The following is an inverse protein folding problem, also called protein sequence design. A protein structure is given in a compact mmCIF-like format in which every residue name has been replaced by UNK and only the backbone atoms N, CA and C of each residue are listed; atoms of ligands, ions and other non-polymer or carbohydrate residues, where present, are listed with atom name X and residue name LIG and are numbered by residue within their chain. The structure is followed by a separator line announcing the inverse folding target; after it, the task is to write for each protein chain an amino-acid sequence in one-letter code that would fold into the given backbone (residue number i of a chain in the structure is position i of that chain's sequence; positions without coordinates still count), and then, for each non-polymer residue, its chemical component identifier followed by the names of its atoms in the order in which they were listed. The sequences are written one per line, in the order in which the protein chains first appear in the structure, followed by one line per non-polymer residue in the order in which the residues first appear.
data_IF_517944084455
#
_entry.id   IF_517944084455
#
_cell.length_a   1.000
_cell.length_b   1.000
_cell.length_c   1.000
_cell.angle_alpha   90.00
_cell.angle_beta   90.00
_cell.angle_gamma   90.00
#
_symmetry.space_group_name_H-M   'P 1'
#
loop_
_entity.id
_entity.type
_entity.pdbx_description
1 polymer ?
#
# COMPACT_ATOMS: atom_id res chain seq x y z
N UNK A 1 2.22 51.25 16.94
CA UNK A 1 0.60 50.20 15.98
C UNK A 1 1.83 49.02 15.55
N UNK A 2 2.73 48.47 15.78
CA UNK A 2 3.89 47.20 15.27
C UNK A 2 3.19 46.12 16.12
N UNK A 3 3.20 46.04 17.34
CA UNK A 3 3.14 44.95 18.13
C UNK A 3 1.61 43.65 17.89
N UNK A 4 0.90 44.49 17.51
CA UNK A 4 -0.59 43.40 17.11
C UNK A 4 -0.18 42.92 15.52
N UNK A 5 0.51 43.87 14.61
CA UNK A 5 0.52 43.20 13.60
C UNK A 5 1.88 41.93 13.37
N UNK A 6 2.74 42.49 14.33
CA UNK A 6 3.38 41.27 14.44
C UNK A 6 3.24 39.78 14.90
N UNK A 7 2.42 40.04 16.34
CA UNK A 7 1.47 38.98 16.82
C UNK A 7 0.62 37.68 16.05
N UNK A 8 -0.25 38.40 14.85
CA UNK A 8 -0.96 37.58 14.47
C UNK A 8 -0.51 37.12 12.65
N UNK A 9 1.21 37.83 12.49
CA UNK A 9 1.68 37.27 11.80
C UNK A 9 2.49 36.04 11.70
N UNK A 10 2.79 36.47 13.22
CA UNK A 10 3.40 35.03 13.86
C UNK A 10 2.64 33.61 14.38
N UNK A 11 1.23 34.19 14.30
CA UNK A 11 0.59 33.02 14.61
C UNK A 11 -0.20 33.04 13.05
N UNK A 12 -0.53 33.23 12.38
CA UNK A 12 -0.31 32.80 11.07
C UNK A 12 0.31 31.71 10.88
N UNK A 13 1.72 32.13 11.12
CA UNK A 13 2.88 30.97 10.41
C UNK A 13 2.78 29.94 11.27
N UNK A 14 2.67 30.30 12.41
CA UNK A 14 2.70 28.98 13.56
C UNK A 14 1.19 27.83 13.50
N UNK A 15 -0.06 28.30 12.80
CA UNK A 15 -0.75 27.72 12.79
C UNK A 15 -0.79 26.40 10.73
N UNK A 16 0.67 27.56 10.25
CA UNK A 16 0.84 27.05 8.48
C UNK A 16 2.18 25.51 8.72
N UNK A 17 2.54 26.24 10.52
CA UNK A 17 3.35 25.21 10.55
C UNK A 17 2.77 23.81 11.00
N UNK A 18 1.97 24.52 12.06
CA UNK A 18 1.22 22.96 12.80
C UNK A 18 0.27 21.95 11.78
N UNK A 19 -0.19 22.75 10.62
CA UNK A 19 -0.62 22.29 9.59
C UNK A 19 0.09 21.16 8.46
N UNK A 20 1.52 21.37 8.39
CA UNK A 20 2.41 20.98 7.67
C UNK A 20 2.98 19.43 8.54
N UNK A 21 2.80 19.41 9.83
CA UNK A 21 2.94 18.51 10.50
C UNK A 21 1.67 17.04 10.78
N UNK A 22 0.86 17.32 9.55
CA UNK A 22 0.04 16.42 9.27
C UNK A 22 0.47 15.27 9.35
N UNK A 23 0.03 13.86 10.03
CA UNK A 23 0.96 12.87 10.51
C UNK A 23 0.80 12.54 9.14
N UNK A 24 1.78 12.25 8.60
CA UNK A 24 2.52 10.89 7.52
C UNK A 24 2.32 9.64 8.32
N UNK A 25 1.25 9.49 9.05
CA UNK A 25 1.27 7.83 9.41
C UNK A 25 0.64 7.01 7.93
N UNK A 26 1.74 7.08 6.91
CA UNK A 26 1.46 6.08 6.21
C UNK A 26 1.77 4.54 6.63
N UNK A 27 0.82 4.26 7.56
CA UNK A 27 1.16 2.81 7.30
C UNK A 27 0.73 1.74 6.53
N UNK A 28 1.40 2.31 5.30
CA UNK A 28 1.02 1.33 4.41
C UNK A 28 2.15 0.72 4.07
N UNK A 29 1.55 -0.22 4.35
CA UNK A 29 3.38 -1.67 4.05
C UNK A 29 3.80 -1.41 2.15
N UNK A 30 4.79 -1.30 1.90
CA UNK A 30 5.11 -1.66 0.96
C UNK A 30 4.92 -3.02 -0.09
N UNK A 31 4.36 -3.04 -1.56
CA UNK A 31 4.18 -4.21 -2.10
C UNK A 31 5.29 -5.35 -2.16
N UNK A 32 5.16 -6.72 -2.15
CA UNK A 32 6.10 -7.71 -1.87
C UNK A 32 7.07 -7.94 -3.45
N UNK A 33 8.17 -7.77 -3.57
CA UNK A 33 8.36 -8.56 -4.79
C UNK A 33 7.89 -10.40 -4.62
N UNK A 34 8.40 -10.94 -5.67
CA UNK A 34 8.43 -12.30 -5.81
C UNK A 34 9.29 -13.13 -5.55
N UNK A 35 9.25 -14.45 -5.00
CA UNK A 35 10.65 -15.00 -4.76
C UNK A 35 11.24 -15.73 -6.21
N UNK A 36 12.70 -15.60 -5.96
CA UNK A 36 13.50 -15.87 -6.93
C UNK A 36 13.10 -17.68 -7.96
N UNK A 37 13.20 -17.76 -8.79
CA UNK A 37 12.38 -18.86 -9.64
C UNK A 37 10.87 -18.55 -9.64
N UNK A 38 9.74 -17.34 -9.51
CA UNK A 38 8.60 -17.15 -9.78
C UNK A 38 8.77 -16.88 -11.60
N UNK A 39 7.34 -17.36 -11.95
CA UNK A 39 6.96 -17.39 -13.31
C UNK A 39 7.32 -16.09 -14.09
N UNK A 40 8.36 -16.10 -15.11
CA UNK A 40 8.85 -14.65 -15.19
C UNK A 40 8.10 -13.55 -15.45
N UNK A 41 6.98 -13.77 -16.13
CA UNK A 41 5.71 -12.86 -17.19
C UNK A 41 5.18 -12.12 -15.26
N UNK A 42 5.06 -12.91 -14.24
CA UNK A 42 4.31 -12.28 -12.99
C UNK A 42 5.55 -11.63 -12.24
N UNK A 43 6.53 -11.92 -12.13
CA UNK A 43 8.18 -11.12 -11.80
C UNK A 43 8.16 -10.06 -12.35
N UNK A 44 8.11 -9.69 -13.92
CA UNK A 44 8.56 -8.42 -14.33
C UNK A 44 7.30 -7.38 -14.08
N UNK A 45 5.71 -8.03 -14.27
CA UNK A 45 4.38 -7.25 -13.89
C UNK A 45 4.43 -6.82 -12.99
N UNK A 46 4.97 -7.87 -11.67
CA UNK A 46 4.60 -7.37 -9.63
C UNK A 46 5.89 -6.54 -9.76
N UNK A 47 6.73 -6.15 -10.90
CA UNK A 47 8.13 -5.20 -10.43
C UNK A 47 7.41 -3.70 -11.04
N UNK A 48 7.05 -4.20 -12.07
CA UNK A 48 6.50 -2.88 -12.66
C UNK A 48 5.21 -1.88 -12.08
N UNK A 49 4.15 -3.31 -11.27
CA UNK A 49 3.32 -2.99 -10.63
C UNK A 49 3.96 -2.26 -9.26
N UNK A 50 5.06 -2.31 -8.54
CA UNK A 50 6.11 -2.13 -7.22
C UNK A 50 6.37 -0.47 -7.60
N UNK A 51 6.79 -0.33 -8.52
CA UNK A 51 7.06 0.70 -9.48
C UNK A 51 6.13 1.72 -9.72
N UNK A 52 5.33 1.59 -9.99
CA UNK A 52 3.81 2.49 -10.46
C UNK A 52 3.59 2.76 -8.82
N UNK A 53 2.86 1.87 -7.96
CA UNK A 53 3.19 2.27 -6.49
C UNK A 53 3.41 3.22 -5.87
N UNK A 54 4.86 2.74 -6.17
CA UNK A 54 5.80 4.15 -5.20
C UNK A 54 5.90 5.18 -5.81
N UNK A 55 5.63 5.41 -7.04
CA UNK A 55 5.50 6.42 -7.92
C UNK A 55 3.79 7.13 -7.42
N UNK A 56 2.84 6.33 -6.65
CA UNK A 56 1.54 7.06 -6.16
C UNK A 56 0.69 6.74 -7.62
N UNK A 57 1.05 5.97 -8.06
CA UNK A 57 -0.21 5.79 -10.01
C UNK A 57 -0.85 4.37 -9.25
N UNK A 58 -2.02 4.70 -8.63
CA UNK A 58 -2.48 3.54 -7.40
C UNK A 58 -3.39 2.61 -8.83
N UNK A 59 -3.90 3.02 -9.83
CA UNK A 59 -4.65 2.37 -10.81
C UNK A 59 -3.72 1.53 -11.68
N UNK A 60 -2.65 2.25 -11.80
CA UNK A 60 -1.74 1.98 -13.09
C UNK A 60 -0.58 0.45 -12.52
N UNK A 61 -0.56 0.80 -10.93
CA UNK A 61 -0.05 -0.72 -10.21
C UNK A 61 -0.95 -1.89 -9.73
N UNK A 62 -2.50 -1.27 -10.15
CA UNK A 62 -3.93 -2.35 -9.81
C UNK A 62 -3.46 -2.92 -11.23
N UNK A 63 -3.20 -2.58 -12.45
CA UNK A 63 -3.46 -3.18 -13.43
C UNK A 63 -2.35 -4.30 -13.57
N UNK A 64 -1.07 -3.67 -13.55
CA UNK A 64 0.36 -4.56 -13.76
C UNK A 64 -0.04 -5.58 -12.47
N UNK A 65 -0.41 -5.43 -11.23
CA UNK A 65 -0.83 -6.39 -10.30
C UNK A 65 -1.56 -7.54 -10.76
N UNK A 66 -2.72 -6.88 -11.31
CA UNK A 66 -3.71 -8.05 -11.95
C UNK A 66 -2.85 -8.97 -13.14
N UNK A 67 -2.33 -7.84 -13.85
CA UNK A 67 -1.93 -8.75 -15.36
C UNK A 67 -0.93 -10.04 -14.71
N UNK A 68 0.12 -9.75 -13.93
CA UNK A 68 0.79 -10.67 -12.83
C UNK A 68 -0.26 -11.38 -12.08
N UNK A 69 -0.95 -11.44 -11.70
CA UNK A 69 -2.11 -12.38 -11.38
C UNK A 69 -2.70 -13.53 -11.93
N UNK A 70 -2.74 -12.87 -13.33
CA UNK A 70 -3.30 -13.52 -14.87
C UNK A 70 -2.34 -14.52 -15.04
N UNK A 71 -1.12 -14.14 -14.94
CA UNK A 71 0.40 -15.41 -15.17
C UNK A 71 0.57 -16.06 -14.06
N UNK A 72 1.01 -15.89 -12.67
CA UNK A 72 0.80 -16.81 -11.65
C UNK A 72 -0.72 -16.23 -10.63
N UNK A 73 -1.62 -17.05 -10.78
CA UNK A 73 -2.92 -16.85 -9.31
C UNK A 73 -2.60 -17.46 -8.08
N UNK A 74 -1.01 -18.07 -8.33
CA UNK A 74 -1.32 -18.89 -6.82
C UNK A 74 0.20 -18.12 -6.13
N UNK A 75 0.47 -16.55 -6.10
CA UNK A 75 1.46 -16.42 -5.25
C UNK A 75 0.91 -15.68 -4.24
N UNK A 76 0.95 -15.65 -3.05
CA UNK A 76 0.54 -14.93 -2.16
C UNK A 76 1.12 -12.99 -2.27
N UNK A 77 2.50 -13.30 -2.64
CA UNK A 77 2.69 -11.78 -2.63
C UNK A 77 1.89 -11.16 -4.01
N UNK A 78 1.66 -11.74 -5.12
CA UNK A 78 1.04 -11.24 -5.90
C UNK A 78 -0.48 -10.97 -5.76
N UNK A 79 -1.14 -11.34 -4.27
CA UNK A 79 -2.51 -11.13 -3.79
C UNK A 79 -2.70 -10.15 -3.09
N UNK A 80 -1.07 -9.88 -1.81
CA UNK A 80 -0.71 -9.06 -1.13
C UNK A 80 -0.53 -7.80 -1.79
N UNK A 81 0.01 -7.41 -3.11
CA UNK A 81 0.10 -6.35 -3.60
C UNK A 81 -0.95 -5.79 -4.23
N UNK A 82 -1.91 -6.61 -4.63
CA UNK A 82 -3.33 -6.27 -5.18
C UNK A 82 -4.32 -5.49 -3.59
N UNK A 83 -4.74 -6.42 -2.79
CA UNK A 83 -4.92 -5.85 -1.46
C UNK A 83 -4.42 -4.39 -0.98
N UNK A 84 -3.16 -3.92 -1.22
CA UNK A 84 -2.56 -2.45 -0.90
C UNK A 84 -2.88 -1.90 -1.92
N UNK A 85 -2.87 -2.27 -3.34
CA UNK A 85 -3.39 -1.43 -4.21
C UNK A 85 -5.15 -0.97 -4.03
N UNK A 86 -5.70 -2.01 -3.86
CA UNK A 86 -7.44 -1.81 -3.50
C UNK A 86 -7.60 -1.16 -2.57
N UNK A 87 -6.50 -1.31 -1.81
CA UNK A 87 -6.76 -0.36 -0.33
C UNK A 87 -6.43 0.79 -0.44
N UNK A 88 -5.75 1.47 -1.21
CA UNK A 88 -5.34 2.92 -1.57
C UNK A 88 -6.25 3.68 -2.39
N UNK A 89 -6.97 2.88 -3.17
CA UNK A 89 -8.35 3.09 -4.21
C UNK A 89 -9.39 3.13 -3.11
N UNK A 90 -9.48 3.32 -2.08
CA UNK A 90 -10.26 2.77 -1.40
C UNK A 90 -11.54 1.84 -1.21
N UNK A 91 -11.06 0.91 -2.25
CA UNK A 91 -11.88 -0.41 -1.99
C UNK A 91 -11.64 -1.84 -1.58
N UNK A 92 -11.16 -0.85 -0.08
CA UNK A 92 -11.63 -2.18 1.31
C UNK A 92 -11.82 -2.99 1.40
N UNK A 93 -13.33 -3.45 1.06
CA UNK A 93 -13.90 -4.74 0.93
C UNK A 93 -13.25 -5.81 -0.21
N UNK A 94 -12.99 -5.00 -1.15
CA UNK A 94 -12.12 -6.09 -2.35
C UNK A 94 -10.60 -6.24 -1.67
N UNK A 95 -10.05 -5.73 -1.38
CA UNK A 95 -8.67 -5.33 -0.44
C UNK A 95 -8.24 -6.81 0.34
N UNK A 96 -9.61 -6.42 1.25
CA UNK A 96 -9.72 -7.39 2.13
C UNK A 96 -9.69 -8.46 2.05
N UNK A 97 -10.58 -9.21 0.79
CA UNK A 97 -10.42 -10.17 0.18
C UNK A 97 -9.08 -10.93 -0.83
N UNK A 98 -8.14 -9.86 -1.24
CA UNK A 98 -7.11 -10.28 -1.74
C UNK A 98 -5.96 -10.50 -1.00
N UNK A 99 -6.08 -9.85 0.91
CA UNK A 99 -5.72 -10.32 2.12
C UNK A 99 -5.75 -11.66 2.43
N UNK A 100 -6.95 -11.90 2.50
CA UNK A 100 -7.15 -13.61 2.95
C UNK A 100 -6.56 -14.46 2.25
N UNK A 101 -6.63 -14.64 0.59
CA UNK A 101 -6.10 -15.01 -0.19
C UNK A 101 -4.58 -14.91 -0.37
N UNK A 102 -4.30 -13.84 -0.01
CA UNK A 102 -2.57 -13.70 0.21
C UNK A 102 -1.98 -14.60 1.46
N UNK A 103 -3.02 -14.61 2.23
CA UNK A 103 -2.51 -15.15 3.94
C UNK A 103 -2.52 -16.87 3.31
N UNK A 104 -3.91 -17.36 2.64
CA UNK A 104 -3.59 -18.46 2.34
C UNK A 104 -2.52 -19.20 0.92
N UNK A 105 -2.40 -18.16 0.42
CA UNK A 105 -1.23 -18.70 -0.38
C UNK A 105 0.69 -18.18 0.05
N UNK A 106 0.32 -17.70 1.00
CA UNK A 106 1.96 -17.56 1.61
C UNK A 106 2.91 -18.21 1.48
N UNK A 107 2.64 -19.81 1.74
CA UNK A 107 3.81 -20.90 1.48
C UNK A 107 5.13 -20.05 2.56
N UNK A 108 4.36 -20.18 3.66
CA UNK A 108 5.55 -19.57 4.58
C UNK A 108 6.03 -18.48 4.74
N UNK A 109 5.54 -17.40 3.41
CA UNK A 109 6.08 -16.17 3.85
C UNK A 109 6.08 -15.04 4.68
N UNK A 110 6.75 -14.50 5.96
CA UNK A 110 6.88 -14.26 6.74
C UNK A 110 5.80 -13.05 7.12
N UNK A 111 6.16 -12.07 6.42
CA UNK A 111 5.56 -10.92 5.77
C UNK A 111 4.80 -10.58 5.47
N UNK A 112 3.86 -12.17 5.03
CA UNK A 112 2.19 -12.04 4.66
C UNK A 112 1.48 -12.57 6.36
N UNK A 113 2.63 -13.64 6.36
CA UNK A 113 1.38 -14.25 7.62
C UNK A 113 1.59 -13.26 9.03
N UNK A 114 2.36 -12.51 9.27
CA UNK A 114 2.78 -12.05 10.45
C UNK A 114 2.53 -10.32 10.44
N UNK A 115 2.13 -10.23 9.13
CA UNK A 115 1.74 -8.77 8.91
C UNK A 115 0.73 -8.06 9.88
N UNK A 116 1.12 -7.16 10.57
CA UNK A 116 0.12 -6.54 11.33
C UNK A 116 -1.17 -5.73 10.86
N UNK A 117 -0.38 -5.42 9.43
CA UNK A 117 -1.60 -4.74 8.94
C UNK A 117 -2.84 -5.28 8.69
N UNK A 118 -2.02 -6.98 7.61
CA UNK A 118 -3.20 -7.58 7.48
C UNK A 118 -4.10 -8.43 8.74
N UNK A 119 -3.43 -8.54 9.48
CA UNK A 119 -4.28 -8.86 10.90
C UNK A 119 -5.03 -8.16 11.49
N UNK A 120 -4.60 -6.77 11.77
CA UNK A 120 -6.19 -5.23 11.64
C UNK A 120 -7.44 -6.15 10.65
N UNK A 121 -6.64 -5.42 9.75
CA UNK A 121 -7.76 -5.64 8.25
C UNK A 121 -8.74 -7.19 8.51
N UNK A 122 -8.15 -8.18 8.49
CA UNK A 122 -8.95 -9.38 8.48
C UNK A 122 -9.53 -9.56 9.77
N UNK A 123 -9.23 -8.81 11.15
CA UNK A 123 -9.81 -9.02 12.17
C UNK A 123 -11.10 -8.38 12.00
N UNK A 124 -11.39 -6.96 11.29
CA UNK A 124 -12.95 -6.41 11.08
C UNK A 124 -13.92 -6.54 9.76
N UNK A 125 -13.33 -7.53 9.29
CA UNK A 125 -14.52 -8.27 8.22
C UNK A 125 -14.85 -9.29 9.20
#
# INVERSE_FOLDING_TARGET
MTYNSFKNNFLKYALVLLLLTSSCTNIGEDPLALRVGAEPSAKMRNDNGIEHYKAGRNFDALLQFNQANMADPTSGEIHFNLGLALWKENKKRKGAKHFKQARKLAKGNPSILESPFINKVLKGD
#
